data_IF_647496827956
#
_entry.id   IF_647496827956
#
_cell.length_a   1.000
_cell.length_b   1.000
_cell.length_c   1.000
_cell.angle_alpha   90.00
_cell.angle_beta   90.00
_cell.angle_gamma   90.00
#
_symmetry.space_group_name_H-M   'P 1'
#
loop_
_entity.id
_entity.type
_entity.pdbx_description
1 polymer ?
#
# COMPACT_ATOMS: atom_id res chain seq x y z
N UNK A 1 -9.58 1.58 -15.78
CA UNK A 1 -9.84 2.31 -14.22
C UNK A 1 -9.82 1.01 -13.37
N UNK A 2 -9.39 0.54 -12.57
CA UNK A 2 -10.14 -0.88 -11.73
C UNK A 2 -11.31 -0.73 -10.92
N UNK A 3 -11.91 -1.99 -10.31
CA UNK A 3 -12.66 -1.52 -10.03
C UNK A 3 -12.30 -2.65 -8.40
N UNK A 4 -12.32 -1.64 -7.26
CA UNK A 4 -12.12 -2.41 -5.80
C UNK A 4 -14.03 -2.56 -5.44
N UNK A 5 -13.74 -4.09 -4.60
CA UNK A 5 -14.88 -4.11 -3.93
C UNK A 5 -14.81 -4.72 -2.87
N UNK A 6 -15.34 -4.39 -1.55
CA UNK A 6 -15.03 -5.40 -0.46
C UNK A 6 -16.32 -5.27 -0.20
N UNK A 7 -16.64 -6.91 0.43
CA UNK A 7 -17.96 -7.92 0.49
C UNK A 7 -17.36 -8.38 1.98
N UNK A 8 -18.56 -8.34 2.85
CA UNK A 8 -18.54 -8.99 3.89
C UNK A 8 -19.75 -10.31 4.05
N UNK A 9 -19.43 -11.80 3.85
CA UNK A 9 -20.49 -12.72 4.22
C UNK A 9 -20.48 -13.14 5.56
N UNK A 10 -21.78 -13.59 6.23
CA UNK A 10 -21.74 -14.42 7.34
C UNK A 10 -21.77 -15.58 7.46
N UNK A 11 -21.06 -16.71 8.16
CA UNK A 11 -20.47 -17.41 8.80
C UNK A 11 -21.24 -18.11 9.60
N UNK A 12 -22.12 -19.05 9.96
CA UNK A 12 -21.75 -19.68 11.45
C UNK A 12 -20.57 -20.02 11.96
N UNK A 13 -20.62 -19.83 13.39
CA UNK A 13 -19.57 -20.30 14.25
C UNK A 13 -19.82 -21.83 14.72
N UNK A 14 -19.40 -22.50 14.02
CA UNK A 14 -19.58 -23.98 14.03
C UNK A 14 -19.07 -24.74 15.67
N UNK A 15 -17.22 -23.63 16.09
CA UNK A 15 -16.34 -23.85 16.76
C UNK A 15 -16.79 -23.81 18.56
N UNK A 16 -17.52 -23.18 18.84
CA UNK A 16 -18.15 -22.82 20.44
C UNK A 16 -19.17 -22.92 20.89
N UNK A 17 -19.92 -23.62 20.91
CA UNK A 17 -21.14 -24.18 21.71
C UNK A 17 -22.04 -22.70 22.76
N UNK A 18 -21.67 -21.64 21.70
CA UNK A 18 -22.61 -20.77 22.03
C UNK A 18 -23.61 -20.34 20.31
N UNK A 19 -24.81 -21.27 20.65
CA UNK A 19 -25.74 -21.23 19.50
C UNK A 19 -26.05 -19.98 18.35
N UNK A 20 -25.51 -19.00 18.50
CA UNK A 20 -25.98 -17.57 17.85
C UNK A 20 -24.73 -16.51 17.47
N UNK A 21 -23.25 -17.23 17.46
CA UNK A 21 -22.10 -16.35 16.73
C UNK A 21 -21.89 -16.68 15.71
N UNK A 22 -22.16 -15.37 14.86
CA UNK A 22 -21.90 -15.21 13.41
C UNK A 22 -20.71 -14.59 13.52
N UNK A 23 -19.54 -15.06 12.29
CA UNK A 23 -18.34 -14.54 11.93
C UNK A 23 -18.44 -13.82 10.65
N UNK A 24 -18.37 -12.48 10.83
CA UNK A 24 -18.26 -11.93 9.70
C UNK A 24 -16.72 -12.09 8.90
N UNK A 25 -16.95 -13.10 7.41
CA UNK A 25 -15.76 -13.28 6.57
C UNK A 25 -15.88 -11.75 5.75
N UNK A 26 -14.27 -11.57 5.13
CA UNK A 26 -14.30 -10.34 4.46
C UNK A 26 -13.51 -11.41 3.08
N UNK A 27 -13.65 -9.84 2.06
CA UNK A 27 -13.16 -10.06 0.64
C UNK A 27 -13.13 -9.01 0.12
N UNK A 28 -12.03 -9.01 -0.35
CA UNK A 28 -11.72 -7.89 -1.02
C UNK A 28 -11.49 -8.49 -2.50
N UNK A 29 -11.80 -7.67 -3.80
CA UNK A 29 -11.90 -7.98 -4.97
C UNK A 29 -11.26 -6.50 -5.93
N UNK A 30 -10.30 -7.31 -6.80
CA UNK A 30 -10.25 -5.92 -7.60
C UNK A 30 -10.22 -6.60 -8.90
N UNK A 31 -11.47 -5.65 -9.80
CA UNK A 31 -11.90 -6.28 -11.07
C UNK A 31 -12.38 -7.52 -10.90
N UNK A 32 -13.72 -7.65 -10.09
CA UNK A 32 -13.83 -9.22 -9.64
C UNK A 32 -13.07 -10.40 -9.14
N UNK A 33 -11.44 -9.93 -9.21
CA UNK A 33 -10.51 -11.04 -8.91
C UNK A 33 -9.94 -11.04 -7.29
N UNK A 34 -9.63 -12.28 -6.83
CA UNK A 34 -8.89 -11.67 -5.47
C UNK A 34 -7.61 -12.08 -6.29
N UNK A 35 -6.99 -10.60 -4.61
CA UNK A 35 -5.46 -10.36 -5.11
C UNK A 35 -4.61 -11.40 -4.81
N UNK A 36 -5.16 -12.21 -3.70
CA UNK A 36 -4.94 -14.04 -2.90
C UNK A 36 -5.23 -14.98 -4.14
N UNK A 37 -4.24 -16.13 -4.32
CA UNK A 37 -4.20 -17.12 -5.26
C UNK A 37 -5.05 -18.34 -4.00
N UNK A 38 -4.77 -17.98 -2.65
CA UNK A 38 -5.45 -18.56 -1.19
C UNK A 38 -6.49 -18.34 -1.13
N UNK A 39 -7.71 -19.36 -1.19
CA UNK A 39 -8.81 -18.57 -0.14
C UNK A 39 -8.54 -18.75 1.25
N UNK A 40 -7.58 -19.46 2.01
CA UNK A 40 -7.21 -19.40 3.68
C UNK A 40 -6.96 -18.00 3.97
N UNK A 41 -6.56 -17.17 3.10
CA UNK A 41 -5.50 -15.79 3.54
C UNK A 41 -6.89 -14.40 2.99
N UNK A 42 -7.72 -14.60 3.05
CA UNK A 42 -9.15 -13.35 2.70
C UNK A 42 -8.85 -12.78 3.89
N UNK A 43 -8.32 -12.51 4.87
CA UNK A 43 -8.53 -11.53 6.27
C UNK A 43 -7.87 -10.58 6.25
N UNK A 44 -8.40 -9.19 6.30
CA UNK A 44 -8.09 -7.96 5.78
C UNK A 44 -7.88 -7.08 7.23
N UNK A 45 -6.85 -6.38 7.35
CA UNK A 45 -6.25 -5.33 8.47
C UNK A 45 -7.30 -4.14 8.07
N UNK A 46 -8.67 -4.07 8.37
CA UNK A 46 -9.76 -3.05 8.08
C UNK A 46 -9.24 -1.17 8.17
N UNK A 47 -7.84 -1.22 9.49
CA UNK A 47 -8.05 0.19 10.29
C UNK A 47 -6.65 0.57 8.89
N UNK A 48 -6.20 -0.83 8.16
CA UNK A 48 -5.41 -0.33 7.13
C UNK A 48 -6.05 0.06 5.60
N UNK A 49 -6.63 -0.78 5.66
CA UNK A 49 -7.63 -0.77 4.35
C UNK A 49 -8.38 1.15 4.47
N UNK A 50 -8.88 1.45 5.40
CA UNK A 50 -9.69 2.85 6.02
C UNK A 50 -8.06 3.42 5.71
N UNK A 51 -7.17 3.33 6.34
CA UNK A 51 -6.22 4.53 6.71
C UNK A 51 -5.51 4.53 5.06
N UNK A 52 -5.50 3.64 4.15
CA UNK A 52 -5.16 4.21 2.70
C UNK A 52 -6.06 4.74 1.44
N UNK A 53 -7.69 4.79 2.19
CA UNK A 53 -7.76 6.22 1.34
C UNK A 53 -7.41 7.65 1.43
N UNK A 54 -6.67 7.71 2.88
CA UNK A 54 -5.87 9.09 3.24
C UNK A 54 -4.47 9.48 3.12
N UNK A 55 -3.95 8.14 3.47
CA UNK A 55 -2.51 8.35 3.38
C UNK A 55 -1.70 7.36 2.24
N UNK A 56 -0.60 7.78 1.90
CA UNK A 56 -0.07 7.18 1.14
C UNK A 56 1.41 6.16 1.71
N UNK A 57 2.04 5.42 0.68
CA UNK A 57 3.03 4.43 1.54
C UNK A 57 2.54 2.50 1.92
N UNK A 58 3.20 2.40 2.57
CA UNK A 58 3.29 0.34 2.49
C UNK A 58 2.20 0.54 3.48
N UNK A 59 1.01 -0.35 3.21
CA UNK A 59 0.07 -0.77 4.41
C UNK A 59 -0.05 -2.31 4.53
N UNK A 60 0.15 -2.63 5.23
CA UNK A 60 -0.09 -4.35 5.81
C UNK A 60 -2.09 -4.58 5.43
N UNK A 61 -2.58 -4.43 4.58
CA UNK A 61 -4.37 -4.81 4.10
C UNK A 61 -4.11 -6.26 4.01
N UNK A 62 -3.41 -7.38 3.85
CA UNK A 62 -4.03 -8.62 3.88
C UNK A 62 -2.91 -9.20 5.10
N UNK A 63 -3.66 -9.97 6.11
CA UNK A 63 -3.08 -10.69 7.28
C UNK A 63 -3.20 -12.24 7.54
N UNK A 64 -2.56 -12.57 8.29
CA UNK A 64 -3.74 -14.05 9.00
C UNK A 64 -4.37 -14.31 9.87
N UNK A 65 -5.12 -15.10 9.94
CA UNK A 65 -6.15 -15.30 11.59
C UNK A 65 -5.58 -14.26 12.72
N UNK A 66 -4.29 -14.01 12.68
CA UNK A 66 -4.08 -13.67 14.26
C UNK A 66 -3.61 -12.20 13.77
N UNK A 67 -3.77 -11.41 12.76
CA UNK A 67 -3.90 -10.07 12.05
C UNK A 67 -2.22 -9.54 11.95
N UNK A 68 -1.45 -10.66 11.70
CA UNK A 68 0.04 -10.60 11.52
C UNK A 68 0.20 -11.03 9.68
N UNK A 69 0.60 -10.19 8.95
CA UNK A 69 1.40 -9.97 7.91
C UNK A 69 1.84 -11.42 7.21
N UNK A 70 3.22 -11.42 8.39
CA UNK A 70 4.25 -12.39 8.37
C UNK A 70 3.52 -13.81 8.39
N UNK A 71 2.38 -13.74 9.44
CA UNK A 71 2.32 -15.30 9.62
C UNK A 71 0.95 -16.47 8.78
N UNK A 72 1.08 -15.55 7.72
CA UNK A 72 -0.07 -14.96 6.20
C UNK A 72 1.23 -15.86 5.08
N UNK A 73 2.50 -15.54 5.61
CA UNK A 73 3.69 -15.66 4.47
C UNK A 73 3.55 -14.49 3.41
N UNK A 74 2.79 -13.32 3.98
CA UNK A 74 3.09 -11.65 3.51
C UNK A 74 4.05 -11.32 4.15
N UNK A 75 5.18 -11.11 3.59
CA UNK A 75 6.80 -10.28 3.72
C UNK A 75 6.76 -8.68 3.34
N UNK A 76 5.92 -8.51 2.00
CA UNK A 76 5.69 -7.10 1.58
C UNK A 76 4.36 -6.63 1.70
N UNK A 77 4.55 -5.09 1.67
CA UNK A 77 3.47 -4.51 2.17
C UNK A 77 2.37 -3.88 0.58
N UNK A 78 1.14 -3.79 0.64
CA UNK A 78 0.79 -2.86 -0.31
C UNK A 78 1.08 -1.45 -0.33
N UNK A 79 1.60 -1.00 -1.71
CA UNK A 79 2.22 0.13 -1.43
C UNK A 79 1.45 1.42 -1.79
N UNK A 80 0.86 2.24 -1.59
CA UNK A 80 -0.57 3.35 -1.86
C UNK A 80 0.34 4.35 -2.28
N UNK A 81 -0.29 4.90 -3.44
CA UNK A 81 0.36 6.64 -4.05
C UNK A 81 -1.41 6.79 -4.28
N UNK A 82 -1.14 8.52 -4.08
CA UNK A 82 -2.16 9.28 -4.17
C UNK A 82 -1.80 9.92 -5.50
N UNK A 83 -2.27 9.91 -6.35
CA UNK A 83 -1.91 10.73 -7.78
C UNK A 83 -2.88 11.67 -8.18
N UNK A 84 -3.28 12.97 -8.34
CA UNK A 84 -4.05 13.67 -9.03
C UNK A 84 -5.58 12.81 -8.12
N UNK A 85 -6.72 12.27 -8.92
CA UNK A 85 -7.83 12.29 -8.66
C UNK A 85 -7.75 10.57 -7.94
N UNK A 86 -6.68 9.66 -8.92
CA UNK A 86 -6.50 8.32 -8.82
C UNK A 86 -5.50 7.98 -7.06
N UNK A 87 -5.89 6.62 -7.27
CA UNK A 87 -5.82 5.88 -5.75
C UNK A 87 -4.54 4.71 -6.69
N UNK A 88 -3.06 4.70 -6.34
CA UNK A 88 -2.49 3.76 -7.14
C UNK A 88 -1.71 2.77 -6.31
N UNK A 89 -2.48 1.06 -6.43
CA UNK A 89 -1.44 0.02 -5.77
C UNK A 89 -0.89 -0.60 -6.62
N UNK A 90 0.79 -0.69 -5.52
CA UNK A 90 1.54 -1.74 -6.24
C UNK A 90 1.67 -2.80 -4.85
N UNK A 91 0.61 -4.04 -5.40
CA UNK A 91 0.75 -4.95 -5.06
C UNK A 91 2.02 -6.05 -5.12
N UNK A 92 2.78 -6.81 -4.36
CA UNK A 92 3.36 -7.93 -4.55
C UNK A 92 2.55 -8.88 -5.49
N UNK A 93 3.66 -9.47 -6.07
CA UNK A 93 3.20 -10.76 -6.88
C UNK A 93 4.12 -12.13 -6.83
N UNK A 94 4.12 -13.13 -6.47
CA UNK A 94 2.88 -13.41 -5.97
C UNK A 94 2.91 -12.64 -4.81
N UNK A 95 1.77 -12.38 -3.97
CA UNK A 95 1.11 -11.28 -2.14
C UNK A 95 1.35 -12.08 -1.90
N UNK A 96 0.90 -13.76 -1.55
CA UNK A 96 2.08 -14.44 -0.41
C UNK A 96 3.31 -15.22 -1.34
N UNK A 97 4.09 -15.25 -0.39
CA UNK A 97 5.55 -15.77 -0.31
C UNK A 97 6.00 -14.94 -1.72
N UNK A 98 6.38 -14.09 -1.23
CA UNK A 98 7.87 -13.14 -1.32
C UNK A 98 9.27 -13.84 -2.25
N UNK A 99 9.21 -13.54 -3.20
CA UNK A 99 10.58 -14.46 -3.30
C UNK A 99 11.52 -13.49 -4.48
N UNK A 100 12.83 -13.56 -3.89
CA UNK A 100 13.58 -12.35 -4.71
C UNK A 100 13.50 -12.40 -6.46
N UNK A 101 13.03 -11.10 -7.13
CA UNK A 101 12.94 -11.27 -8.51
C UNK A 101 11.13 -11.16 -8.86
N UNK A 102 10.66 -11.61 -7.64
CA UNK A 102 9.19 -11.36 -7.61
C UNK A 102 8.67 -9.91 -8.34
N UNK A 103 7.31 -10.23 -8.99
CA UNK A 103 7.07 -8.41 -9.88
C UNK A 103 6.31 -7.78 -8.75
N UNK A 104 5.14 -6.84 -9.39
CA UNK A 104 4.42 -6.13 -8.83
C UNK A 104 3.42 -5.84 -9.82
N UNK A 105 2.09 -5.68 -9.60
CA UNK A 105 0.57 -5.54 -9.95
C UNK A 105 0.49 -4.09 -9.88
N UNK A 106 0.15 -3.13 -11.01
CA UNK A 106 -0.27 -2.16 -10.43
C UNK A 106 -1.45 -1.76 -10.82
N UNK A 107 -2.24 -1.53 -9.66
CA UNK A 107 -3.83 -1.45 -9.75
C UNK A 107 -4.02 0.25 -9.70
N UNK A 108 -5.17 1.29 -10.44
CA UNK A 108 -5.20 2.16 -10.44
C UNK A 108 -7.02 2.73 -10.39
N UNK A 109 -7.13 3.25 -8.69
CA UNK A 109 -8.35 3.28 -9.26
C UNK A 109 -8.92 4.59 -8.83
N UNK A 110 -10.33 5.25 -9.13
CA UNK A 110 -10.60 6.56 -8.77
C UNK A 110 -10.82 6.75 -7.72
N UNK A 111 -10.39 7.36 -7.09
CA UNK A 111 -10.53 8.21 -5.79
C UNK A 111 -11.31 7.95 -4.86
N UNK A 112 -12.82 8.97 -5.70
CA UNK A 112 -13.93 8.53 -5.23
C UNK A 112 -14.99 7.25 -5.08
N UNK A 113 -14.65 6.69 -6.71
CA UNK A 113 -14.93 5.22 -6.51
C UNK A 113 -14.58 4.34 -5.26
N UNK A 114 -12.92 4.24 -5.61
CA UNK A 114 -12.05 3.80 -4.49
C UNK A 114 -12.66 3.49 -2.86
N UNK A 115 -12.78 5.20 -2.47
CA UNK A 115 -13.68 5.67 -0.93
C UNK A 115 -14.87 4.74 -0.80
N UNK A 116 -15.51 5.45 -2.11
CA UNK A 116 -17.05 4.46 -1.91
C UNK A 116 -17.18 3.04 -2.37
N UNK A 117 -16.13 2.34 -2.32
CA UNK A 117 -16.56 0.95 -2.16
C UNK A 117 -15.99 0.80 -1.15
N UNK A 118 -14.89 1.05 -0.35
CA UNK A 118 -14.73 0.96 1.19
C UNK A 118 -15.95 1.20 1.99
N UNK A 119 -16.22 2.73 1.63
CA UNK A 119 -17.62 2.76 2.84
C UNK A 119 -18.82 1.72 2.84
N UNK A 120 -18.76 1.62 1.24
CA UNK A 120 -20.42 0.48 0.98
C UNK A 120 -20.08 -0.76 1.48
N UNK A 121 -19.23 -1.34 1.44
CA UNK A 121 -18.28 -2.40 2.08
C UNK A 121 -18.79 -2.71 3.73
N UNK A 122 -18.12 -1.19 4.58
CA UNK A 122 -18.32 -1.03 5.87
C UNK A 122 -19.31 -0.85 6.26
N UNK A 123 -20.01 -0.48 5.63
CA UNK A 123 -21.69 -0.19 6.04
C UNK A 123 -22.42 -1.44 5.84
N UNK A 124 -22.40 -2.30 4.90
CA UNK A 124 -22.53 -3.43 4.98
C UNK A 124 -22.68 -4.43 6.31
N UNK A 125 -21.28 -4.21 6.10
CA UNK A 125 -20.94 -5.21 7.32
C UNK A 125 -21.59 -4.79 8.85
N UNK A 126 -21.60 -2.96 9.32
CA UNK A 126 -21.98 -2.68 10.12
C UNK A 126 -23.81 -3.23 10.29
N UNK A 127 -24.33 -3.23 9.25
CA UNK A 127 -25.86 -3.23 9.34
C UNK A 127 -25.87 -5.06 9.36
N UNK A 128 -25.05 -5.97 9.49
CA UNK A 128 -24.67 -7.20 9.03
C UNK A 128 -24.94 -7.34 10.98
N UNK A 129 -24.25 -6.84 11.57
CA UNK A 129 -23.82 -6.31 13.20
C UNK A 129 -25.03 -5.91 13.91
N UNK A 130 -25.58 -4.86 13.45
CA UNK A 130 -26.79 -4.69 14.34
C UNK A 130 -28.29 -5.24 13.98
N UNK A 131 -28.20 -6.09 12.62
CA UNK A 131 -29.34 -6.85 12.33
C UNK A 131 -29.21 -8.49 13.37
N UNK A 132 -28.12 -8.74 13.65
CA UNK A 132 -27.72 -10.08 14.80
C UNK A 132 -27.68 -9.35 16.07
N UNK A 133 -27.77 -8.42 16.35
CA UNK A 133 -28.11 -7.73 18.23
C UNK A 133 -26.71 -7.40 18.93
N UNK A 134 -25.36 -7.17 17.67
CA UNK A 134 -24.49 -6.67 18.05
C UNK A 134 -23.74 -8.11 18.38
N UNK A 135 -23.85 -9.41 18.15
CA UNK A 135 -23.37 -10.76 18.49
C UNK A 135 -22.32 -11.08 17.68
N UNK A 136 -21.39 -10.72 17.08
CA UNK A 136 -20.81 -11.22 15.69
C UNK A 136 -19.42 -10.92 16.19
N UNK A 137 -18.64 -11.59 15.61
CA UNK A 137 -17.10 -11.62 15.41
C UNK A 137 -16.87 -11.28 14.24
N UNK A 138 -15.79 -10.06 14.35
CA UNK A 138 -15.47 -9.59 12.90
C UNK A 138 -14.30 -10.05 12.53
N UNK A 139 -14.16 -10.82 11.30
CA UNK A 139 -13.00 -11.11 10.71
C UNK A 139 -12.35 -12.10 12.26
N UNK A 140 -10.83 -12.43 11.81
CA UNK A 140 -9.81 -13.24 12.99
C UNK A 140 -9.45 -11.89 13.60
N UNK A 141 -8.28 -12.60 14.48
CA UNK A 141 -7.82 -12.09 15.71
C UNK A 141 -8.17 -11.20 16.94
N UNK A 142 -9.68 -10.73 16.73
CA UNK A 142 -10.37 -10.27 17.84
C UNK A 142 -10.28 -8.93 17.66
N UNK A 143 -10.40 -8.28 16.47
CA UNK A 143 -11.13 -7.15 15.75
C UNK A 143 -12.42 -7.79 16.01
N UNK A 144 -13.26 -6.72 17.08
CA UNK A 144 -14.40 -6.44 17.73
C UNK A 144 -15.61 -6.03 17.16
N UNK A 145 -17.08 -6.46 17.12
CA UNK A 145 -18.11 -5.90 16.24
C UNK A 145 -18.22 -4.16 16.90
N UNK A 146 -17.35 -4.06 17.88
CA UNK A 146 -17.12 -2.24 18.31
C UNK A 146 -16.79 -1.28 17.73
N UNK A 147 -15.02 -2.21 17.49
CA UNK A 147 -13.94 -1.44 16.69
C UNK A 147 -14.82 -1.29 15.26
N UNK A 148 -15.59 -2.45 14.81
CA UNK A 148 -15.88 -2.14 13.19
C UNK A 148 -17.13 -1.00 13.36
N UNK A 149 -18.03 -0.76 13.99
CA UNK A 149 -18.88 0.17 14.48
C UNK A 149 -18.20 1.56 15.07
N UNK A 150 -16.85 1.84 15.08
CA UNK A 150 -16.05 3.04 15.21
C UNK A 150 -15.46 2.88 14.23
N UNK A 151 -15.27 2.45 12.95
CA UNK A 151 -14.10 2.39 12.53
C UNK A 151 -15.29 3.77 10.91
N UNK A 152 -14.95 4.69 11.02
CA UNK A 152 -15.45 5.90 9.93
C UNK A 152 -14.56 6.17 9.22
N UNK A 153 -15.25 6.10 7.73
CA UNK A 153 -14.29 7.02 6.67
C UNK A 153 -14.98 8.28 6.91
N UNK A 154 -14.64 8.87 8.09
CA UNK A 154 -15.05 10.53 8.05
C UNK A 154 -13.82 11.32 7.25
N UNK A 155 -14.09 12.02 6.37
CA UNK A 155 -12.99 12.75 5.76
C UNK A 155 -11.99 13.42 6.79
N UNK A 156 -11.04 13.43 7.01
CA UNK A 156 -10.18 14.45 7.94
C UNK A 156 -10.46 15.48 7.01
N UNK A 157 -11.22 16.36 7.79
CA UNK A 157 -11.16 17.65 8.00
C UNK A 157 -9.93 18.67 7.99
N UNK A 158 -9.06 17.69 8.61
CA UNK A 158 -7.91 18.33 8.03
C UNK A 158 -7.08 16.96 7.74
N UNK A 159 -6.30 17.64 6.74
CA UNK A 159 -5.13 16.43 5.93
C UNK A 159 -4.17 16.50 6.92
N UNK A 160 -4.04 15.43 7.69
CA UNK A 160 -3.38 15.06 9.20
C UNK A 160 -2.23 13.91 8.06
N UNK A 161 -1.07 14.56 7.65
CA UNK A 161 0.22 13.77 6.90
C UNK A 161 -0.08 12.84 8.32
N UNK A 162 -0.33 11.37 8.03
CA UNK A 162 -1.09 9.78 8.56
C UNK A 162 0.25 9.08 8.09
N UNK A 163 1.47 9.65 8.13
CA UNK A 163 2.17 8.54 7.37
C UNK A 163 2.29 7.15 8.35
N UNK A 164 2.26 6.01 8.13
CA UNK A 164 2.34 5.14 8.79
C UNK A 164 3.04 5.03 9.52
N UNK A 165 3.54 4.90 10.96
CA UNK A 165 4.29 4.73 11.79
C UNK A 165 5.66 4.02 11.45
N UNK A 166 6.74 3.72 10.95
CA UNK A 166 7.23 2.98 10.39
C UNK A 166 7.92 1.80 11.51
N UNK A 167 7.34 0.79 11.34
CA UNK A 167 7.96 -0.22 12.49
C UNK A 167 9.38 -0.73 12.53
N UNK A 168 9.84 -0.32 11.55
CA UNK A 168 11.19 -0.43 10.86
C UNK A 168 11.69 1.37 10.47
N UNK A 169 12.62 1.93 11.19
CA UNK A 169 12.72 3.53 11.08
C UNK A 169 13.45 3.92 9.66
N UNK A 170 12.36 3.86 8.51
CA UNK A 170 13.27 4.44 7.30
C UNK A 170 11.86 5.84 7.32
N UNK A 171 12.77 6.76 7.77
CA UNK A 171 12.09 8.42 7.39
C UNK A 171 11.74 8.77 6.08
N UNK A 172 10.87 8.75 5.17
CA UNK A 172 11.14 9.29 3.97
C UNK A 172 10.32 10.19 3.90
N UNK A 173 10.58 11.41 3.30
CA UNK A 173 10.02 12.50 2.98
C UNK A 173 9.31 12.21 2.06
N UNK A 174 8.11 12.55 1.73
CA UNK A 174 6.95 12.55 0.45
C UNK A 174 7.45 12.52 -0.94
N UNK A 175 6.95 12.21 -1.89
CA UNK A 175 7.30 12.27 -3.26
C UNK A 175 7.04 13.51 -3.56
N UNK A 176 7.90 13.78 -4.23
CA UNK A 176 8.12 15.29 -4.97
C UNK A 176 7.90 15.21 -6.73
N UNK A 177 6.95 16.09 -7.40
CA UNK A 177 6.92 15.54 -8.52
C UNK A 177 7.50 16.75 -9.42
N UNK A 178 8.39 16.03 -10.17
CA UNK A 178 9.95 17.25 -11.04
C UNK A 178 8.88 16.85 -12.47
N UNK A 179 8.79 17.66 -13.18
CA UNK A 179 8.03 17.88 -13.89
C UNK A 179 6.94 17.37 -14.93
N UNK A 180 6.07 16.69 -13.99
CA UNK A 180 5.38 15.25 -14.54
C UNK A 180 5.65 14.08 -14.81
N UNK A 181 7.32 14.10 -14.78
CA UNK A 181 7.92 12.79 -15.24
C UNK A 181 8.61 12.27 -14.44
N UNK A 182 9.07 12.52 -13.34
CA UNK A 182 9.74 11.98 -12.16
C UNK A 182 9.09 11.63 -10.60
N UNK A 183 8.97 10.81 -10.00
CA UNK A 183 8.81 10.84 -8.76
C UNK A 183 10.18 10.52 -7.77
N UNK A 184 10.42 11.61 -7.02
CA UNK A 184 11.56 11.33 -6.57
C UNK A 184 11.00 11.65 -5.32
N UNK A 185 11.73 10.75 -3.92
CA UNK A 185 11.61 11.31 -2.74
C UNK A 185 12.85 11.10 -2.16
N UNK A 186 13.05 11.79 -1.21
CA UNK A 186 14.30 12.06 -0.19
C UNK A 186 13.94 11.07 1.18
N UNK A 187 14.76 10.27 1.16
CA UNK A 187 14.84 9.39 2.29
C UNK A 187 16.08 9.52 3.43
N UNK A 188 15.84 9.45 4.48
CA UNK A 188 16.44 10.04 5.90
C UNK A 188 16.14 8.87 6.88
N UNK A 189 17.97 8.51 6.94
CA UNK A 189 18.00 6.69 7.43
C UNK A 189 18.64 7.56 8.56
N UNK A 190 18.29 7.22 9.63
CA UNK A 190 18.65 7.53 11.10
C UNK A 190 19.00 6.40 11.53
N UNK A 191 20.23 5.88 11.84
CA UNK A 191 21.24 5.08 12.35
C UNK A 191 20.90 4.82 13.42
N UNK A 192 20.40 4.18 14.50
CA UNK A 192 20.09 4.00 15.91
C UNK A 192 21.47 3.38 16.11
N UNK A 193 22.30 4.34 17.06
CA UNK A 193 23.25 4.34 18.29
C UNK A 193 24.28 5.20 17.82
N UNK A 194 24.40 5.78 16.51
CA UNK A 194 25.16 6.67 15.84
C UNK A 194 25.48 8.16 15.73
N UNK A 195 23.88 8.36 16.25
CA UNK A 195 23.62 10.06 16.18
C UNK A 195 23.82 10.69 14.79
N UNK A 196 24.21 9.77 13.60
CA UNK A 196 24.54 9.85 12.68
C UNK A 196 23.19 9.58 11.18
N UNK A 197 22.54 10.55 10.56
CA UNK A 197 21.78 10.70 9.51
C UNK A 197 22.02 10.86 8.12
N UNK A 198 22.04 9.71 7.37
CA UNK A 198 22.29 9.61 6.08
C UNK A 198 21.41 10.19 5.25
N UNK A 199 21.26 11.03 4.57
CA UNK A 199 19.77 11.30 3.50
C UNK A 199 20.72 11.34 1.85
N UNK A 200 19.61 10.74 0.99
CA UNK A 200 19.42 10.02 0.01
C UNK A 200 18.24 10.52 -0.94
N UNK A 201 18.77 10.58 -2.24
CA UNK A 201 17.57 10.99 -2.99
C UNK A 201 17.14 9.55 -3.32
N UNK A 202 15.62 8.87 -3.91
CA UNK A 202 15.74 7.81 -4.86
C UNK A 202 14.48 8.21 -5.53
N UNK A 203 14.89 8.17 -6.67
CA UNK A 203 14.54 8.37 -8.05
C UNK A 203 13.43 7.17 -8.60
N UNK A 204 12.31 6.98 -9.18
CA UNK A 204 11.34 5.97 -9.46
C UNK A 204 11.63 6.28 -10.93
N UNK A 205 12.23 5.25 -11.86
CA UNK A 205 12.29 5.22 -13.36
C UNK A 205 11.26 4.92 -13.80
N UNK A 206 10.42 4.30 -13.63
CA UNK A 206 9.00 3.57 -14.22
C UNK A 206 9.55 2.30 -13.79
N UNK A 207 10.22 1.73 -13.62
CA UNK A 207 10.76 0.60 -13.59
C UNK A 207 10.83 -0.03 -11.94
N UNK A 208 11.84 0.63 -11.49
CA UNK A 208 12.68 0.39 -9.93
C UNK A 208 13.02 1.98 -9.73
N UNK A 209 13.31 1.93 -8.26
CA UNK A 209 13.96 2.96 -7.55
C UNK A 209 15.63 3.17 -7.41
N UNK A 210 16.03 3.85 -8.20
CA UNK A 210 17.32 4.34 -8.42
C UNK A 210 17.68 5.29 -7.12
N UNK A 211 18.63 4.99 -6.23
CA UNK A 211 19.51 5.30 -5.10
C UNK A 211 20.59 6.72 -5.41
N UNK A 212 20.62 7.68 -5.31
CA UNK A 212 21.75 8.91 -5.57
C UNK A 212 22.08 9.37 -4.71
N UNK A 213 23.38 9.32 -3.72
CA UNK A 213 23.92 9.42 -2.59
C UNK A 213 24.45 11.14 -3.17
N UNK A 214 23.37 12.22 -2.71
CA UNK A 214 23.48 13.78 -2.60
C UNK A 214 25.06 13.74 -1.72
N UNK A 215 25.81 14.14 -2.45
CA UNK A 215 26.93 14.94 -1.57
C UNK A 215 26.72 16.11 -0.57
N UNK A 216 27.36 15.89 0.20
CA UNK A 216 26.95 16.76 2.10
C UNK A 216 26.12 18.08 1.71
N UNK A 217 25.12 18.30 1.47
CA UNK A 217 24.39 19.39 1.32
C UNK A 217 24.68 19.93 2.70
N UNK A 218 24.78 21.07 3.13
CA UNK A 218 24.45 20.89 4.87
C UNK A 218 22.98 21.73 5.22
N UNK A 219 22.78 20.59 6.35
CA UNK A 219 21.07 20.96 6.86
C UNK A 219 20.44 22.18 6.77
N UNK A 220 21.33 23.59 6.56
CA UNK A 220 20.53 25.13 7.32
C UNK A 220 19.99 24.58 5.36
N UNK A 221 20.69 24.50 4.59
CA UNK A 221 19.94 25.10 3.32
C UNK A 221 18.67 24.07 2.79
N UNK A 222 18.96 22.62 3.26
CA UNK A 222 17.89 21.99 2.94
C UNK A 222 16.43 22.96 3.61
N UNK A 223 16.67 23.31 4.61
CA UNK A 223 15.18 23.92 5.37
C UNK A 223 15.31 25.16 5.01
N UNK A 224 16.18 25.75 4.65
CA UNK A 224 16.17 27.78 4.25
C UNK A 224 15.77 27.66 3.03
N UNK A 225 15.87 26.50 1.92
CA UNK A 225 15.75 26.54 0.52
C UNK A 225 13.84 26.65 0.34
N UNK A 226 13.17 27.15 -0.39
CA UNK A 226 12.30 27.02 -1.25
C UNK A 226 12.48 26.56 -1.83
N UNK A 227 12.97 25.78 -2.73
CA UNK A 227 13.47 25.68 -3.92
C UNK A 227 13.03 24.07 -4.10
N UNK A 228 12.90 24.19 -5.74
CA UNK A 228 12.35 22.93 -6.26
C UNK A 228 13.15 21.73 -5.67
N UNK A 229 12.74 20.22 -6.19
CA UNK A 229 13.65 19.55 -5.81
C UNK A 229 14.38 19.43 -7.49
N UNK A 230 14.74 20.04 -8.36
CA UNK A 230 15.16 19.92 -9.57
C UNK A 230 16.38 20.87 -8.98
N UNK A 231 15.93 21.98 -8.53
CA UNK A 231 16.72 23.13 -7.67
C UNK A 231 18.30 22.16 -7.05
N UNK A 232 17.85 21.37 -6.24
CA UNK A 232 18.51 20.28 -5.29
C UNK A 232 19.48 19.11 -5.95
N UNK A 233 18.27 18.50 -7.32
CA UNK A 233 19.93 17.79 -8.29
C UNK A 233 20.25 18.51 -9.05
N UNK A 234 20.34 19.58 -9.25
CA UNK A 234 21.16 20.66 -10.31
C UNK A 234 22.51 20.89 -9.30
N UNK A 235 21.84 21.64 -8.24
CA UNK A 235 22.95 21.70 -7.09
C UNK A 235 24.03 20.54 -6.77
N UNK A 236 23.24 18.93 -6.99
CA UNK A 236 24.31 17.78 -6.51
C UNK A 236 25.09 17.06 -7.86
N UNK A 237 25.11 18.47 -9.20
CA UNK A 237 25.49 18.04 -10.62
C UNK A 237 25.13 16.75 -10.92
N UNK A 238 23.60 16.72 -11.02
CA UNK A 238 22.52 15.73 -11.38
C UNK A 238 22.56 16.20 -12.73
N UNK A 239 22.93 15.73 -13.97
CA UNK A 239 22.83 16.49 -15.32
C UNK A 239 21.64 16.56 -15.61
N UNK A 240 20.95 17.26 -15.99
CA UNK A 240 19.79 18.07 -16.81
C UNK A 240 19.10 16.89 -17.90
N UNK A 241 20.32 16.03 -18.59
CA UNK A 241 19.44 15.83 -19.88
C UNK A 241 19.41 14.40 -20.04
N UNK A 242 17.65 14.84 -20.51
CA UNK A 242 16.99 13.08 -20.90
C UNK A 242 17.76 12.26 -21.29
N UNK A 243 17.84 10.90 -20.53
CA UNK A 243 18.52 10.15 -20.28
C UNK A 243 17.93 9.55 -22.22
N UNK A 244 18.90 8.84 -22.93
CA UNK A 244 18.91 8.68 -24.68
C UNK A 244 18.31 7.46 -24.40
N UNK A 245 17.31 7.00 -23.56
CA UNK A 245 16.56 5.60 -24.67
C UNK A 245 15.57 5.68 -25.73
N UNK A 246 16.42 5.45 -26.84
CA UNK A 246 16.50 5.08 -28.02
C UNK A 246 16.93 3.45 -28.08
N UNK A 247 16.31 2.90 -27.21
CA UNK A 247 16.31 1.06 -27.33
C UNK A 247 15.97 0.58 -28.22
N UNK A 248 15.74 0.10 -29.38
CA UNK A 248 15.67 -1.06 -30.11
C UNK A 248 15.54 -2.07 -29.52
N UNK A 249 14.47 -3.05 -28.96
CA UNK A 249 13.95 -4.29 -29.08
C UNK A 249 14.45 -5.41 -29.74
N UNK A 250 15.68 -6.09 -29.37
CA UNK A 250 15.99 -7.23 -29.97
C UNK A 250 14.99 -8.16 -30.33
N UNK A 251 14.98 -8.32 -31.92
CA UNK A 251 13.73 -9.67 -32.44
C UNK A 251 13.87 -10.60 -31.69
N UNK A 252 12.64 -11.25 -30.80
CA UNK A 252 11.90 -12.24 -30.01
C UNK A 252 12.70 -13.58 -30.63
N UNK A 253 13.48 -14.05 -30.54
CA UNK A 253 13.91 -15.50 -31.07
C UNK A 253 12.68 -16.70 -30.36
N UNK A 254 11.98 -16.82 -31.91
CA UNK A 254 11.18 -18.15 -31.68
C UNK A 254 11.86 -19.38 -31.16
N UNK A 255 11.61 -19.89 -29.72
CA UNK A 255 12.33 -21.23 -29.86
C UNK A 255 10.74 -22.15 -29.36
N UNK A 256 10.74 -22.62 -30.91
CA UNK A 256 9.62 -24.00 -30.57
C UNK A 256 10.62 -25.26 -30.79
N UNK A 257 10.44 -25.90 -29.18
CA UNK A 257 11.21 -27.45 -29.63
C UNK A 257 9.55 -27.98 -28.85
N UNK A 258 8.90 -29.00 -29.34
CA UNK A 258 9.82 -29.90 -29.76
C UNK A 258 9.28 -31.48 -29.11
N UNK A 259 8.00 -31.83 -29.25
CA UNK A 259 7.62 -33.21 -28.37
C UNK A 259 7.54 -34.49 -29.91
N UNK A 260 8.91 -35.66 -29.80
CA UNK A 260 8.48 -36.21 -30.06
C UNK A 260 9.23 -37.48 -28.71
#
# INVERSE_FOLDING_TARGET
MNILKLTFCSIPDHDMGKANTLVLSMLLTVDSQRLSDKEEFDMLHLDELVGSIYGYGPFEIYTCGCGTAQCAGIWEDITVDQVGDNVLWNVPNPLITFIEGSTYDHFVFDRQQYRQAIHDGLDEAKSMILQHGGSCRVGPYGFTAGQLLQLTTIEPDAVIDRRPQPRHAHVCHGPVFVENRYIARVVKEEIAGRGSSHMWVEAWTGIHWTRETIPSIPMDTVYASKLAPVELLAEAGVPEEPFPFDYELPPLANNRSGIL
#
